data_IF_124992357202
#
_entry.id   IF_124992357202
#
_cell.length_a   1.000
_cell.length_b   1.000
_cell.length_c   1.000
_cell.angle_alpha   90.00
_cell.angle_beta   90.00
_cell.angle_gamma   90.00
#
_symmetry.space_group_name_H-M   'P 1'
#
loop_
_entity.id
_entity.type
_entity.pdbx_description
1 polymer ?
#
# COMPACT_ATOMS: atom_id res chain seq x y z
N UNK A 1 12.30 8.91 12.35
CA UNK A 1 11.24 8.51 12.12
C UNK A 1 10.31 8.03 11.10
N UNK A 2 9.05 7.60 10.73
CA UNK A 2 8.65 7.04 9.91
C UNK A 2 7.38 6.96 9.26
N UNK A 3 6.64 7.28 8.56
CA UNK A 3 5.28 7.12 8.89
C UNK A 3 4.68 5.66 8.28
N UNK A 4 3.85 4.77 8.78
CA UNK A 4 3.17 3.96 8.35
C UNK A 4 1.77 4.07 7.81
N UNK A 5 1.22 2.86 6.81
CA UNK A 5 -0.37 3.15 6.76
C UNK A 5 -0.66 1.69 6.97
N UNK A 6 -1.43 1.39 6.69
CA UNK A 6 -2.41 -0.35 7.21
C UNK A 6 -3.55 0.01 6.70
N UNK A 7 -4.27 -1.09 6.55
CA UNK A 7 -5.39 -1.70 6.33
C UNK A 7 -5.25 -2.63 6.87
N UNK A 8 -6.39 -2.77 8.49
CA UNK A 8 -6.46 -3.78 9.20
C UNK A 8 -8.03 -4.68 8.92
N UNK A 9 -8.36 -5.63 9.29
CA UNK A 9 -9.66 -5.96 9.33
C UNK A 9 -9.72 -7.46 10.05
N UNK A 10 -11.13 -7.62 10.69
CA UNK A 10 -11.70 -8.81 11.50
C UNK A 10 -11.59 -9.54 10.41
N UNK A 11 -11.80 -10.14 9.02
CA UNK A 11 -11.44 -11.09 8.28
C UNK A 11 -10.26 -10.56 7.09
N UNK A 12 -9.84 -12.17 6.58
CA UNK A 12 -8.99 -11.74 5.54
C UNK A 12 -9.32 -10.97 4.45
N UNK A 13 -8.45 -10.02 3.90
CA UNK A 13 -8.41 -9.22 2.94
C UNK A 13 -7.87 -9.60 1.58
N UNK A 14 -8.39 -9.54 0.75
CA UNK A 14 -7.56 -9.38 -1.08
C UNK A 14 -6.26 -9.06 -1.21
N UNK A 15 -5.35 -9.68 -1.37
CA UNK A 15 -3.88 -8.78 -1.56
C UNK A 15 -4.32 -8.77 -2.91
N UNK A 16 -3.45 -7.19 -3.01
CA UNK A 16 -3.44 -6.39 -4.31
C UNK A 16 -1.77 -5.44 -4.47
N UNK A 17 -1.32 -6.04 -5.71
CA UNK A 17 -0.18 -5.27 -6.60
C UNK A 17 -0.40 -4.24 -7.78
N UNK A 18 -0.68 -3.41 -7.38
CA UNK A 18 -0.72 -2.43 -9.01
C UNK A 18 0.06 -1.16 -8.52
N UNK A 19 0.96 -1.60 -8.50
CA UNK A 19 2.01 -0.61 -8.20
C UNK A 19 2.81 0.10 -9.31
N UNK A 20 2.46 -0.70 -10.66
CA UNK A 20 3.12 -0.26 -11.88
C UNK A 20 4.34 -1.22 -12.35
N UNK A 21 5.03 -1.86 -11.06
CA UNK A 21 5.83 -2.99 -11.06
C UNK A 21 5.68 -4.70 -11.68
N UNK A 22 6.27 -4.84 -13.23
CA UNK A 22 6.66 -6.14 -13.08
C UNK A 22 7.53 -6.68 -12.95
N UNK A 23 8.13 -7.85 -12.85
CA UNK A 23 8.71 -8.79 -12.16
C UNK A 23 9.27 -9.12 -13.38
N UNK A 24 10.78 -8.84 -14.09
CA UNK A 24 11.39 -9.27 -15.11
C UNK A 24 12.32 -10.11 -14.89
N UNK A 25 13.01 -10.91 -15.66
CA UNK A 25 14.50 -11.46 -15.29
C UNK A 25 15.63 -10.60 -15.92
N UNK A 26 16.90 -10.17 -15.94
CA UNK A 26 17.75 -9.59 -16.36
C UNK A 26 18.47 -9.62 -17.52
N UNK A 27 18.01 -11.34 -17.88
CA UNK A 27 18.13 -11.60 -19.26
C UNK A 27 16.87 -11.24 -20.03
N UNK A 28 15.60 -10.98 -19.78
CA UNK A 28 14.60 -10.43 -20.22
C UNK A 28 14.95 -8.37 -20.96
N UNK A 29 15.24 -8.14 -19.90
CA UNK A 29 15.63 -6.72 -19.91
C UNK A 29 16.56 -6.99 -21.05
N UNK A 30 17.81 -7.13 -21.16
CA UNK A 30 19.17 -6.96 -21.87
C UNK A 30 18.47 -7.24 -23.21
N UNK A 31 17.38 -8.33 -23.60
CA UNK A 31 16.71 -8.61 -24.66
C UNK A 31 16.10 -7.63 -25.65
N UNK A 32 15.56 -6.56 -24.81
CA UNK A 32 14.61 -4.89 -25.14
C UNK A 32 14.97 -4.16 -25.92
N UNK A 33 14.40 -3.93 -26.71
CA UNK A 33 14.61 -2.56 -28.08
C UNK A 33 13.41 -1.69 -27.83
N UNK A 34 14.12 0.07 -27.62
CA UNK A 34 15.52 -0.16 -26.70
C UNK A 34 15.56 -0.75 -25.94
N UNK A 35 16.67 -0.69 -25.20
CA UNK A 35 17.02 -1.53 -23.81
C UNK A 35 17.04 -0.41 -22.83
N UNK A 36 16.42 -0.49 -21.79
CA UNK A 36 16.03 0.54 -20.89
C UNK A 36 17.39 1.03 -19.89
N UNK A 37 17.51 1.99 -19.37
CA UNK A 37 18.70 1.96 -18.43
C UNK A 37 18.31 1.40 -17.27
N UNK A 38 19.30 0.63 -16.72
CA UNK A 38 19.15 0.14 -15.50
C UNK A 38 20.03 1.61 -14.15
N UNK A 39 19.91 1.11 -12.96
CA UNK A 39 20.50 1.71 -12.20
C UNK A 39 22.24 1.12 -11.91
N UNK A 40 22.20 0.48 -13.14
CA UNK A 40 23.92 -0.29 -13.03
C UNK A 40 23.82 -0.88 -14.21
N UNK A 41 24.91 -1.20 -14.82
CA UNK A 41 25.04 -2.23 -16.30
C UNK A 41 24.22 -3.11 -16.52
N UNK A 42 23.67 -3.40 -17.47
CA UNK A 42 22.91 -4.86 -17.35
C UNK A 42 24.00 -5.86 -17.63
N UNK A 43 25.23 -5.47 -18.16
CA UNK A 43 26.29 -6.47 -18.60
C UNK A 43 26.59 -7.59 -17.23
N UNK A 44 26.79 -6.57 -16.01
CA UNK A 44 26.97 -6.79 -14.97
C UNK A 44 26.08 -7.41 -13.94
N UNK A 45 24.93 -7.91 -14.36
CA UNK A 45 23.45 -8.55 -13.99
C UNK A 45 23.50 -10.02 -13.94
N UNK A 46 23.32 -10.82 -13.14
CA UNK A 46 23.23 -12.00 -13.29
C UNK A 46 22.22 -12.10 -14.59
N UNK A 47 21.87 -13.20 -15.51
CA UNK A 47 20.56 -13.28 -16.18
C UNK A 47 19.50 -13.78 -15.93
N UNK A 48 19.46 -14.53 -14.32
CA UNK A 48 18.48 -14.50 -13.36
C UNK A 48 17.94 -13.72 -12.54
N UNK A 49 18.75 -12.74 -12.38
CA UNK A 49 18.43 -12.01 -11.28
C UNK A 49 17.11 -10.94 -11.95
N UNK A 50 15.91 -11.02 -10.51
CA UNK A 50 14.15 -10.42 -10.33
C UNK A 50 15.26 -8.70 -10.93
N UNK A 51 14.20 -8.10 -11.51
CA UNK A 51 14.61 -6.73 -11.96
C UNK A 51 12.84 -6.52 -11.53
N UNK A 52 13.07 -5.32 -11.02
CA UNK A 52 11.19 -4.60 -10.93
C UNK A 52 11.61 -3.81 -11.98
N UNK A 53 10.42 -4.00 -13.25
CA UNK A 53 10.11 -2.71 -14.24
C UNK A 53 9.05 -2.25 -14.36
N UNK A 54 8.92 -0.77 -14.64
CA UNK A 54 7.86 0.03 -15.47
C UNK A 54 8.26 0.73 -16.42
N UNK A 55 7.71 0.72 -17.58
CA UNK A 55 7.63 1.34 -18.79
C UNK A 55 7.42 2.43 -18.71
N UNK A 56 7.08 3.21 -17.73
CA UNK A 56 6.72 4.60 -17.31
C UNK A 56 6.42 4.67 -15.97
N UNK A 57 6.90 5.77 -15.71
CA UNK A 57 6.63 6.65 -14.60
C UNK A 57 5.80 7.20 -14.09
N UNK A 58 5.08 7.44 -14.71
CA UNK A 58 3.56 7.55 -14.27
C UNK A 58 2.94 6.38 -14.06
N UNK A 59 3.20 5.49 -14.19
CA UNK A 59 2.56 3.94 -14.25
C UNK A 59 3.01 3.65 -12.81
N UNK A 60 3.45 4.23 -11.91
CA UNK A 60 4.27 3.50 -10.59
C UNK A 60 2.97 4.57 -9.55
N UNK A 61 3.40 4.31 -8.56
CA UNK A 61 2.78 4.35 -6.88
C UNK A 61 1.25 3.81 -7.04
N UNK A 62 0.96 2.83 -8.02
CA UNK A 62 -1.00 2.55 -7.62
C UNK A 62 -0.92 2.12 -6.10
N UNK A 63 -2.19 1.68 -5.89
CA UNK A 63 -2.14 0.96 -4.82
C UNK A 63 -1.61 -0.63 -4.59
N UNK A 64 -1.53 -0.77 -3.72
CA UNK A 64 -0.63 -1.62 -2.99
C UNK A 64 -1.25 -2.37 -1.49
N UNK A 65 -1.72 -3.54 -1.40
CA UNK A 65 -2.29 -4.28 -0.12
C UNK A 65 -1.77 -5.65 -0.20
N UNK A 66 -0.59 -5.63 1.22
CA UNK A 66 0.00 -6.62 1.01
C UNK A 66 -0.09 -7.20 2.60
N UNK A 67 0.06 -8.19 2.80
CA UNK A 67 0.40 -9.24 4.32
C UNK A 67 1.23 -8.13 5.33
N UNK A 68 1.02 -7.74 6.16
CA UNK A 68 1.69 -7.21 7.24
C UNK A 68 2.95 -8.10 8.03
N UNK A 69 3.68 -8.58 7.43
CA UNK A 69 4.75 -9.76 7.94
C UNK A 69 5.74 -9.55 9.02
N UNK A 70 6.29 -8.22 9.01
CA UNK A 70 7.61 -7.64 9.54
C UNK A 70 6.96 -6.31 10.39
N UNK A 71 5.78 -5.90 11.20
CA UNK A 71 5.44 -4.97 11.70
C UNK A 71 6.27 -3.93 12.21
N UNK A 72 6.06 -2.56 12.78
CA UNK A 72 6.78 -2.02 13.40
C UNK A 72 6.45 -2.28 14.93
N UNK A 73 7.81 -2.27 16.36
CA UNK A 73 7.76 -2.58 17.34
C UNK A 73 6.31 -1.82 18.31
N UNK A 74 5.65 -2.41 18.50
CA UNK A 74 4.49 -1.72 19.46
C UNK A 74 3.32 -1.40 18.54
N UNK A 75 3.07 -1.66 17.54
CA UNK A 75 1.82 -1.67 16.15
C UNK A 75 0.65 -2.64 17.37
N UNK A 76 0.86 -3.53 18.04
CA UNK A 76 -0.16 -4.11 18.71
C UNK A 76 -0.63 -3.19 20.02
N UNK A 77 -0.32 -2.23 20.50
CA UNK A 77 -0.66 -0.89 20.89
C UNK A 77 -2.21 -0.14 20.74
N UNK A 78 -1.74 0.02 19.05
CA UNK A 78 -2.65 0.89 18.24
C UNK A 78 -3.93 -0.69 17.42
N UNK A 79 -3.28 -0.95 17.11
CA UNK A 79 -4.31 -2.26 15.75
C UNK A 79 -4.53 -3.33 16.49
N UNK A 80 -6.16 -3.43 16.79
CA UNK A 80 -6.47 -4.94 17.42
C UNK A 80 -7.04 -5.42 16.63
N UNK A 81 -7.28 -5.48 15.77
CA UNK A 81 -7.80 -6.38 14.13
C UNK A 81 -6.64 -7.66 14.06
N UNK A 82 -7.29 -8.91 13.68
CA UNK A 82 -6.52 -9.77 13.71
C UNK A 82 -6.07 -9.50 12.41
N UNK A 83 -6.29 -9.36 11.40
CA UNK A 83 -5.73 -9.11 9.86
C UNK A 83 -4.85 -7.71 9.34
N UNK A 84 -3.87 -7.92 9.46
CA UNK A 84 -3.43 -5.96 9.03
C UNK A 84 -2.72 -6.52 8.19
N UNK A 85 -2.65 -5.83 6.71
CA UNK A 85 -2.12 -5.49 5.57
C UNK A 85 -1.06 -3.74 5.60
N UNK A 86 0.12 -4.23 5.16
CA UNK A 86 0.32 -3.38 4.74
C UNK A 86 -0.32 -2.17 3.44
N UNK A 87 -0.83 -1.03 3.35
CA UNK A 87 -1.47 -0.04 2.74
C UNK A 87 -0.47 0.98 2.30
N UNK A 88 -0.31 0.48 0.74
CA UNK A 88 0.92 1.39 0.02
C UNK A 88 0.56 1.78 -1.22
N UNK A 89 1.55 2.48 -1.98
CA UNK A 89 1.15 3.75 -2.77
C UNK A 89 0.90 4.89 -2.96
N UNK A 90 0.97 5.98 -3.99
CA UNK A 90 0.97 7.47 -3.70
C UNK A 90 -0.14 7.64 -3.71
N UNK A 91 -0.55 8.19 -2.47
CA UNK A 91 -1.94 9.13 -2.10
C UNK A 91 -2.39 9.66 -3.21
N UNK A 92 -2.48 9.55 -4.62
CA UNK A 92 -3.06 10.55 -5.46
C UNK A 92 -4.46 9.98 -5.90
N UNK A 93 -5.31 10.77 -6.95
CA UNK A 93 -6.41 10.48 -7.53
C UNK A 93 -6.02 9.11 -7.75
N UNK A 94 -5.13 8.24 -8.90
CA UNK A 94 -5.35 7.18 -9.00
C UNK A 94 -5.46 6.18 -8.14
N UNK A 95 -4.51 6.38 -6.84
CA UNK A 95 -4.76 5.52 -5.98
C UNK A 95 -5.89 5.25 -5.28
N UNK A 96 -6.88 6.73 -4.44
CA UNK A 96 -7.82 6.76 -4.46
C UNK A 96 -8.42 6.34 -5.02
N UNK A 97 -8.96 6.25 -6.86
CA UNK A 97 -9.74 5.58 -7.13
C UNK A 97 -9.74 4.12 -7.16
N UNK A 98 -8.43 3.56 -7.37
CA UNK A 98 -8.27 2.17 -6.84
C UNK A 98 -8.37 1.63 -5.75
N UNK A 99 -8.14 2.67 -4.67
CA UNK A 99 -8.71 2.07 -3.55
C UNK A 99 -10.18 2.09 -2.49
N UNK A 100 -10.89 2.97 -3.77
CA UNK A 100 -12.26 2.89 -3.35
C UNK A 100 -12.96 1.72 -4.06
N UNK A 101 -12.34 1.07 -5.24
CA UNK A 101 -12.99 0.19 -6.08
C UNK A 101 -12.68 -1.07 -4.84
N UNK A 102 -11.26 -1.09 -4.79
CA UNK A 102 -10.88 -2.33 -4.12
C UNK A 102 -12.16 -2.49 -2.58
N UNK A 103 -12.69 -1.35 -1.95
CA UNK A 103 -13.20 -1.09 -0.89
C UNK A 103 -14.92 -1.75 -1.20
N UNK A 104 -15.12 -1.61 -2.75
CA UNK A 104 -16.72 -1.87 -2.83
C UNK A 104 -16.40 -3.20 -3.42
N UNK A 105 -15.30 -3.51 -3.79
CA UNK A 105 -15.59 -5.24 -4.59
C UNK A 105 -15.02 -6.31 -3.81
N UNK A 106 -14.40 -5.80 -3.22
CA UNK A 106 -12.97 -7.41 -2.26
C UNK A 106 -13.21 -7.23 -1.01
N UNK A 107 -13.82 -5.68 0.02
CA UNK A 107 -14.44 -6.41 0.87
C UNK A 107 -15.77 -6.47 1.04
N UNK A 108 -16.23 -7.59 1.89
CA UNK A 108 -17.72 -7.96 2.21
C UNK A 108 -18.38 -6.31 2.92
N UNK A 109 -19.93 -6.48 2.89
CA UNK A 109 -20.62 -5.50 3.60
C UNK A 109 -20.38 -5.86 4.82
N UNK A 110 -20.37 -4.84 6.02
CA UNK A 110 -20.86 -5.25 7.33
C UNK A 110 -19.37 -5.59 7.90
N UNK A 111 -18.35 -5.81 7.12
CA UNK A 111 -17.20 -6.81 7.53
C UNK A 111 -16.27 -5.53 8.16
N UNK A 112 -16.29 -5.19 9.35
CA UNK A 112 -15.13 -4.05 10.21
C UNK A 112 -13.86 -4.02 8.95
N UNK A 113 -13.76 -2.32 8.95
CA UNK A 113 -12.29 -2.41 8.74
C UNK A 113 -11.85 -1.22 9.20
N UNK A 114 -10.29 -1.11 9.78
CA UNK A 114 -9.48 -0.03 9.89
C UNK A 114 -8.52 0.77 8.89
N UNK A 115 -8.58 1.96 8.50
CA UNK A 115 -7.38 2.27 7.80
C UNK A 115 -6.56 3.07 9.04
N UNK A 116 -5.25 2.90 8.79
CA UNK A 116 -4.32 3.48 9.98
C UNK A 116 -3.35 4.17 9.20
N UNK A 117 -2.66 5.92 9.55
CA UNK A 117 -1.73 6.35 9.34
C UNK A 117 -1.28 6.78 10.65
N UNK A 118 -0.10 6.62 10.90
CA UNK A 118 0.81 6.49 12.17
C UNK A 118 2.24 7.04 11.94
N UNK A 119 2.69 7.74 12.74
CA UNK A 119 4.63 8.03 12.95
C UNK A 119 4.84 6.84 13.66
N UNK A 120 5.84 6.21 13.55
CA UNK A 120 6.42 5.11 14.24
C UNK A 120 7.84 5.41 14.72
N UNK A 121 8.55 5.66 15.93
CA UNK A 121 10.00 5.73 16.30
C UNK A 121 9.91 7.00 17.90
N UNK A 122 9.03 7.66 17.85
CA UNK A 122 8.85 9.13 18.85
C UNK A 122 7.80 8.38 20.05
N UNK A 123 8.12 7.05 20.30
CA UNK A 123 6.58 6.68 21.48
C UNK A 123 5.72 6.53 20.85
N UNK A 124 4.46 6.58 22.09
CA UNK A 124 3.53 5.90 22.00
C UNK A 124 2.77 7.60 20.96
N UNK A 125 1.94 7.77 20.00
CA UNK A 125 1.45 8.58 19.12
C UNK A 125 0.12 8.85 19.70
N UNK A 126 -0.51 9.84 19.68
CA UNK A 126 -1.87 10.25 19.69
C UNK A 126 -2.81 10.22 18.47
N UNK A 127 -3.85 9.48 18.02
CA UNK A 127 -4.58 8.91 16.94
C UNK A 127 -6.21 9.52 17.13
N UNK A 128 -5.92 10.05 16.01
CA UNK A 128 -7.39 10.60 15.94
C UNK A 128 -8.09 9.74 15.06
N UNK A 129 -9.50 9.77 15.65
CA UNK A 129 -10.05 8.49 15.42
C UNK A 129 -11.41 9.38 14.45
N UNK A 130 -11.97 8.39 13.83
CA UNK A 130 -13.11 9.08 12.65
C UNK A 130 -13.77 7.72 12.07
N UNK A 131 -14.79 7.58 12.34
CA UNK A 131 -16.03 7.07 12.09
C UNK A 131 -16.63 7.01 10.76
N UNK A 132 -16.82 6.24 9.40
CA UNK A 132 -17.35 6.38 8.45
C UNK A 132 -18.00 5.20 8.00
N UNK A 133 -19.36 5.48 7.21
CA UNK A 133 -19.81 4.34 6.54
C UNK A 133 -18.97 3.89 5.33
N UNK A 134 -18.87 3.13 4.78
CA UNK A 134 -17.84 2.45 3.54
C UNK A 134 -18.47 3.07 2.68
N UNK A 135 -19.56 3.46 1.91
CA UNK A 135 -19.83 4.36 1.19
C UNK A 135 -20.00 5.72 1.11
N UNK A 136 -19.50 6.15 2.23
CA UNK A 136 -19.28 7.63 2.19
C UNK A 136 -18.06 8.24 2.37
N UNK A 137 -16.81 7.40 2.24
CA UNK A 137 -15.23 7.71 2.32
C UNK A 137 -14.98 8.65 0.68
N UNK A 138 -14.54 9.32 0.92
CA UNK A 138 -14.24 10.28 -0.19
C UNK A 138 -12.14 10.52 -0.46
N UNK A 139 -11.80 11.07 -1.49
CA UNK A 139 -10.96 11.10 -1.64
C UNK A 139 -9.84 12.21 -0.78
N UNK A 140 -10.45 12.84 -0.04
CA UNK A 140 -9.97 13.55 0.68
C UNK A 140 -9.74 13.11 2.66
N UNK A 141 -10.50 12.01 2.63
CA UNK A 141 -10.29 11.08 4.01
C UNK A 141 -9.39 10.57 3.60
N UNK A 142 -8.91 9.77 2.29
CA UNK A 142 -7.97 9.17 1.55
C UNK A 142 -6.33 9.80 1.96
N UNK A 143 -6.51 11.26 1.17
CA UNK A 143 -5.45 12.20 1.71
C UNK A 143 -4.93 12.37 2.99
N UNK A 144 -5.83 12.57 4.07
CA UNK A 144 -5.00 12.72 5.06
C UNK A 144 -4.45 11.34 5.67
N UNK A 145 -4.76 10.15 4.90
CA UNK A 145 -3.53 9.00 5.71
C UNK A 145 -2.57 8.89 5.13
N UNK A 146 -1.79 10.08 4.28
CA UNK A 146 -0.55 10.63 3.53
C UNK A 146 -0.02 11.61 4.58
N UNK A 147 -0.89 12.56 5.65
CA UNK A 147 -0.16 13.45 6.42
C UNK A 147 -0.35 13.40 8.18
N UNK A 148 -1.41 12.63 8.42
CA UNK A 148 -1.86 12.52 9.76
C UNK A 148 -1.77 11.49 10.57
N UNK A 149 -1.81 11.69 11.87
CA UNK A 149 -1.83 10.48 12.66
C UNK A 149 -3.24 9.88 12.62
N UNK A 150 -3.70 9.19 12.00
CA UNK A 150 -5.31 8.72 12.50
C UNK A 150 -5.38 7.47 11.82
N UNK A 151 -6.88 7.21 12.28
CA UNK A 151 -7.33 5.64 12.51
C UNK A 151 -9.29 5.98 12.18
N UNK A 152 -9.12 5.49 10.37
CA UNK A 152 -10.64 5.26 9.99
C UNK A 152 -11.40 4.52 9.77
N UNK A 153 -12.31 4.11 10.52
CA UNK A 153 -12.95 3.41 10.98
C UNK A 153 -14.01 2.99 9.91
N UNK A 154 -14.31 2.05 8.92
CA UNK A 154 -14.64 1.60 8.18
C UNK A 154 -16.39 0.62 8.71
N UNK A 155 -17.11 0.98 8.34
CA UNK A 155 -18.62 0.00 8.59
C UNK A 155 -19.60 -0.04 7.58
#
# INVERSE_FOLDING_TARGET
>A
MSRYTFIASSDPLAEIDLSGFIKLKAKDIKTMNPQPKGPIPWEELDDEAEVLYAEKESDLGGLQIGRCENPPYDLDFYIQLPYIYWLEGNFDERWTNQFMEYAKTKIPDGQPVELWSIWFGDGIQEIAHKQLERGQIDGRDLQRLATENLCIHLR
#
